data_IF_155200740865
#
_entry.id   IF_155200740865
#
_cell.length_a   1.000
_cell.length_b   1.000
_cell.length_c   1.000
_cell.angle_alpha   90.00
_cell.angle_beta   90.00
_cell.angle_gamma   90.00
#
_symmetry.space_group_name_H-M   'P 1'
#
loop_
_entity.id
_entity.type
_entity.pdbx_description
1 polymer ?
#
# COMPACT_ATOMS: atom_id res chain seq x y z
N UNK A 1 11.94 -11.31 23.21
CA UNK A 1 11.67 -10.03 22.22
C UNK A 1 11.49 -8.65 22.77
N UNK A 2 12.04 -7.33 21.95
CA UNK A 2 12.32 -6.32 22.48
C UNK A 2 11.57 -5.45 22.03
N UNK A 3 10.47 -5.17 21.76
CA UNK A 3 9.62 -4.78 20.55
C UNK A 3 9.64 -3.18 20.38
N UNK A 4 10.03 -2.81 21.88
CA UNK A 4 10.25 -1.14 21.40
C UNK A 4 11.68 -0.58 21.33
N UNK A 5 12.67 -1.13 20.70
CA UNK A 5 13.96 -1.14 20.94
C UNK A 5 14.30 -0.89 19.07
N UNK A 6 14.20 0.03 18.89
CA UNK A 6 13.60 0.65 16.82
C UNK A 6 15.22 0.41 17.04
N UNK A 7 16.40 1.10 17.97
CA UNK A 7 17.64 1.11 17.52
C UNK A 7 18.31 -0.08 17.06
N UNK A 8 17.87 -0.92 17.51
CA UNK A 8 18.80 -2.66 17.54
C UNK A 8 17.88 -3.02 16.38
N UNK A 9 16.67 -2.98 15.70
CA UNK A 9 16.02 -3.14 14.47
C UNK A 9 16.75 -2.50 13.62
N UNK A 10 17.01 -1.26 13.74
CA UNK A 10 17.79 -0.87 12.50
C UNK A 10 19.05 -1.33 12.05
N UNK A 11 19.92 -1.16 13.31
CA UNK A 11 21.29 -2.10 13.00
C UNK A 11 21.41 -3.53 12.63
N UNK A 12 20.39 -3.96 13.15
CA UNK A 12 19.93 -5.81 12.89
C UNK A 12 19.70 -5.49 11.11
N UNK A 13 18.66 -4.70 10.77
CA UNK A 13 18.13 -4.92 8.95
C UNK A 13 19.67 -4.08 8.70
N UNK A 14 20.43 -3.17 9.12
CA UNK A 14 21.81 -2.68 8.20
C UNK A 14 22.64 -4.03 8.15
N UNK A 15 22.97 -4.23 9.32
CA UNK A 15 24.05 -5.44 9.11
C UNK A 15 23.50 -6.77 8.03
N UNK A 16 22.37 -7.15 7.82
CA UNK A 16 21.46 -7.58 6.94
C UNK A 16 21.39 -7.25 5.28
N UNK A 17 21.23 -6.23 5.22
CA UNK A 17 21.64 -5.15 4.11
C UNK A 17 22.88 -5.12 3.40
N UNK A 18 23.72 -5.04 4.24
CA UNK A 18 25.18 -5.07 3.86
C UNK A 18 26.01 -6.71 3.74
N UNK A 19 24.97 -7.81 4.25
CA UNK A 19 25.33 -9.14 3.98
C UNK A 19 24.56 -10.23 2.58
N UNK A 20 23.89 -9.26 2.27
CA UNK A 20 22.75 -9.37 1.18
C UNK A 20 21.79 -10.20 1.25
N UNK A 21 21.25 -10.44 2.80
CA UNK A 21 20.83 -11.65 3.49
C UNK A 21 19.44 -12.07 2.76
N UNK A 22 19.32 -13.14 2.22
CA UNK A 22 17.63 -13.49 1.97
C UNK A 22 16.80 -13.03 3.26
N UNK A 23 17.24 -12.91 4.63
CA UNK A 23 15.95 -12.54 5.77
C UNK A 23 16.13 -11.11 5.48
N UNK A 24 16.49 -10.23 4.98
CA UNK A 24 16.34 -8.72 5.08
C UNK A 24 15.27 -8.36 4.46
N UNK A 25 14.39 -8.75 3.83
CA UNK A 25 12.67 -8.35 3.54
C UNK A 25 11.92 -8.91 4.76
N UNK A 26 12.10 -10.38 4.90
CA UNK A 26 11.30 -10.47 6.39
C UNK A 26 11.68 -9.44 7.66
N UNK A 27 13.07 -9.10 7.63
CA UNK A 27 13.41 -8.44 8.83
C UNK A 27 12.85 -6.56 8.55
N UNK A 28 12.87 -6.36 7.48
CA UNK A 28 12.24 -5.30 7.30
C UNK A 28 10.82 -5.18 7.34
N UNK A 29 9.74 -5.86 6.87
CA UNK A 29 8.46 -6.36 7.39
C UNK A 29 8.19 -5.66 8.99
N UNK A 30 9.20 -6.69 10.10
CA UNK A 30 9.08 -6.63 11.04
C UNK A 30 9.21 -5.22 11.96
N UNK A 31 10.55 -4.82 11.40
CA UNK A 31 11.33 -4.02 11.70
C UNK A 31 10.12 -2.51 11.44
N UNK A 32 9.62 -2.55 10.01
CA UNK A 32 8.23 -1.31 10.01
C UNK A 32 7.18 -1.94 10.58
N UNK A 33 7.27 -2.81 11.62
CA UNK A 33 5.93 -2.47 12.14
C UNK A 33 6.35 -2.41 13.96
N UNK A 34 7.72 -2.64 13.80
CA UNK A 34 8.10 -1.91 15.48
C UNK A 34 8.36 -0.55 15.46
N UNK A 35 9.00 0.17 14.19
CA UNK A 35 9.00 1.84 14.16
C UNK A 35 7.75 2.51 14.23
N UNK A 36 8.02 3.67 15.14
CA UNK A 36 6.80 4.45 15.26
C UNK A 36 6.77 5.52 13.98
N UNK A 37 8.02 5.77 13.36
CA UNK A 37 8.45 7.04 12.24
C UNK A 37 8.59 5.72 11.04
N UNK A 38 7.87 5.72 10.32
CA UNK A 38 8.24 5.16 8.62
C UNK A 38 8.73 5.48 7.61
N UNK A 39 8.76 7.05 7.77
CA UNK A 39 9.53 7.89 7.00
C UNK A 39 10.89 7.75 7.52
N UNK A 40 11.27 8.20 8.55
CA UNK A 40 13.06 8.06 9.20
C UNK A 40 13.59 6.58 8.84
N UNK A 41 12.66 5.44 8.97
CA UNK A 41 13.17 3.84 8.00
C UNK A 41 13.68 3.89 6.84
N UNK A 42 12.27 4.78 5.96
CA UNK A 42 12.01 4.72 4.50
C UNK A 42 13.38 5.46 3.83
N UNK A 43 13.84 6.70 4.44
CA UNK A 43 15.43 7.38 4.13
C UNK A 43 16.50 6.40 4.68
N UNK A 44 16.44 5.94 5.71
CA UNK A 44 17.39 4.92 6.61
C UNK A 44 17.61 3.89 5.24
N UNK A 45 17.07 3.21 4.79
CA UNK A 45 17.03 1.95 4.06
C UNK A 45 17.09 2.55 2.54
N UNK A 46 16.66 3.97 1.96
CA UNK A 46 16.80 4.42 0.62
C UNK A 46 17.99 5.44 0.37
N UNK A 47 18.95 5.85 1.52
CA UNK A 47 19.77 6.53 1.51
C UNK A 47 21.35 5.60 1.12
N UNK A 48 22.03 5.85 0.24
CA UNK A 48 23.13 5.17 -0.45
C UNK A 48 23.93 5.13 0.30
N UNK A 49 24.34 5.92 1.05
CA UNK A 49 25.54 5.41 2.37
C UNK A 49 25.25 6.24 3.39
N UNK A 50 24.88 6.02 4.83
CA UNK A 50 24.90 6.75 6.01
C UNK A 50 26.31 7.13 5.95
N UNK A 51 26.96 8.64 5.53
CA UNK A 51 27.79 9.08 6.34
C UNK A 51 27.57 9.11 7.52
N UNK A 52 28.75 8.38 8.58
CA UNK A 52 29.14 9.44 9.89
C UNK A 52 29.13 10.78 9.65
N UNK A 53 29.07 11.85 10.24
CA UNK A 53 29.27 13.04 9.77
C UNK A 53 30.90 12.80 11.02
N UNK A 54 31.91 12.74 10.25
CA UNK A 54 33.20 12.63 10.92
C UNK A 54 33.62 13.34 11.61
N UNK A 55 33.64 13.83 12.78
CA UNK A 55 33.85 15.09 13.35
C UNK A 55 33.96 16.18 13.43
N UNK A 56 32.26 17.10 13.77
CA UNK A 56 32.84 18.25 14.07
C UNK A 56 32.39 18.13 15.53
N UNK A 57 33.27 19.17 16.60
CA UNK A 57 33.32 19.07 18.12
C UNK A 57 31.93 19.69 18.48
N UNK A 58 31.42 19.05 20.09
CA UNK A 58 30.26 19.28 20.20
C UNK A 58 30.36 20.84 20.76
N UNK A 59 30.69 21.57 19.78
CA UNK A 59 30.94 23.14 20.94
C UNK A 59 29.91 24.18 19.46
N UNK A 60 30.30 23.38 18.09
CA UNK A 60 29.77 24.19 16.83
C UNK A 60 28.53 24.37 16.36
N UNK A 61 27.89 23.46 16.47
CA UNK A 61 26.74 23.28 16.02
C UNK A 61 25.77 24.70 16.36
N UNK A 62 26.41 25.61 15.38
CA UNK A 62 25.00 26.87 14.98
C UNK A 62 24.11 26.12 14.42
N UNK A 63 22.70 25.83 15.00
CA UNK A 63 21.68 25.73 14.29
C UNK A 63 21.36 27.12 13.27
N UNK A 64 21.82 26.69 12.58
CA UNK A 64 20.94 27.27 11.07
C UNK A 64 20.24 26.57 10.18
N UNK A 65 18.76 27.19 10.63
CA UNK A 65 17.51 26.35 9.60
C UNK A 65 17.09 25.56 9.81
N UNK A 66 17.21 24.69 10.69
CA UNK A 66 15.71 23.39 11.36
C UNK A 66 14.43 24.51 11.45
N UNK A 67 13.81 25.03 10.35
CA UNK A 67 12.11 25.30 10.24
C UNK A 67 11.71 23.92 10.62
N UNK A 68 11.75 24.26 12.33
CA UNK A 68 10.60 23.52 12.88
C UNK A 68 9.19 23.64 12.28
N UNK A 69 8.40 22.91 11.06
CA UNK A 69 7.06 22.97 11.32
C UNK A 69 6.68 22.42 12.07
N UNK A 70 5.98 22.93 13.55
CA UNK A 70 5.16 22.40 14.41
C UNK A 70 4.24 22.54 14.08
N UNK A 71 3.26 21.68 12.97
CA UNK A 71 1.56 21.80 12.96
C UNK A 71 0.80 21.21 13.50
N UNK A 72 0.49 22.20 14.42
CA UNK A 72 -0.81 21.98 15.59
C UNK A 72 -1.97 22.84 15.19
N UNK A 73 -2.87 22.19 15.26
CA UNK A 73 -4.60 23.16 14.67
C UNK A 73 -4.78 23.82 15.79
N UNK A 74 -4.49 25.16 15.01
CA UNK A 74 -5.84 26.23 16.03
C UNK A 74 -5.80 27.29 15.11
N UNK A 75 -7.72 27.45 15.11
CA UNK A 75 -8.13 28.40 14.07
C UNK A 75 -7.53 29.75 14.53
N UNK A 76 -7.63 30.88 13.84
CA UNK A 76 -8.23 31.72 13.51
C UNK A 76 -8.36 33.06 12.71
N UNK A 77 -9.73 32.80 12.06
CA UNK A 77 -9.59 34.31 11.03
C UNK A 77 -9.12 35.52 11.34
N UNK A 78 -8.60 36.00 10.48
CA UNK A 78 -9.22 37.10 9.78
C UNK A 78 -8.53 37.97 8.77
N UNK A 79 -9.83 38.15 7.53
CA UNK A 79 -10.00 39.00 6.03
C UNK A 79 -9.06 40.03 5.75
N UNK A 80 -8.10 39.66 4.98
CA UNK A 80 -7.92 40.73 3.79
C UNK A 80 -8.38 40.63 2.12
N UNK A 81 -9.49 41.01 2.15
CA UNK A 81 -9.92 41.09 0.57
C UNK A 81 -8.68 42.49 -0.02
N UNK A 82 -8.44 42.60 -1.18
CA UNK A 82 -9.21 42.21 -2.53
C UNK A 82 -8.22 42.32 -3.89
N UNK A 83 -7.99 41.32 -4.85
CA UNK A 83 -8.21 41.90 -6.26
C UNK A 83 -7.88 40.89 -6.85
N UNK A 84 -8.49 40.63 -8.30
CA UNK A 84 -9.14 39.27 -9.18
C UNK A 84 -8.40 38.63 -9.87
N UNK A 85 -8.04 37.65 -9.93
CA UNK A 85 -7.55 37.15 -11.26
C UNK A 85 -8.26 36.01 -11.73
N UNK A 86 -8.98 36.01 -12.50
CA UNK A 86 -9.82 35.29 -14.03
C UNK A 86 -10.18 33.68 -12.87
N UNK A 87 -11.26 33.83 -13.04
CA UNK A 87 -12.12 32.56 -13.54
C UNK A 87 -11.53 32.25 -14.84
N UNK A 88 -11.58 30.98 -15.24
CA UNK A 88 -11.40 29.98 -16.28
C UNK A 88 -9.91 29.13 -15.89
N UNK A 89 -10.37 27.61 -14.86
CA UNK A 89 -11.17 26.48 -15.63
C UNK A 89 -11.21 25.61 -14.99
N UNK A 90 -12.40 25.51 -14.28
CA UNK A 90 -13.02 24.44 -13.47
C UNK A 90 -13.75 23.48 -14.49
N UNK A 91 -12.71 23.33 -15.71
CA UNK A 91 -13.20 22.36 -16.17
C UNK A 91 -13.42 20.83 -16.08
N UNK A 92 -14.12 20.04 -15.79
CA UNK A 92 -14.05 18.70 -15.70
C UNK A 92 -12.95 18.04 -16.63
N UNK A 93 -11.57 17.44 -16.04
CA UNK A 93 -11.07 17.24 -16.84
C UNK A 93 -11.12 15.60 -17.09
N UNK A 94 -11.92 15.94 -18.25
CA UNK A 94 -11.85 14.61 -18.96
C UNK A 94 -10.55 13.89 -19.88
N UNK A 95 -10.36 12.78 -19.44
CA UNK A 95 -9.59 11.91 -20.50
C UNK A 95 -8.21 12.40 -20.33
N UNK A 96 -7.73 13.89 -19.62
CA UNK A 96 -6.15 13.82 -19.26
C UNK A 96 -6.00 13.31 -17.95
N UNK A 97 -4.88 12.81 -18.34
CA UNK A 97 -4.77 11.59 -16.73
C UNK A 97 -4.49 12.34 -15.99
N UNK A 98 -5.09 11.93 -14.88
CA UNK A 98 -4.50 12.74 -13.04
C UNK A 98 -3.19 12.78 -13.23
N UNK A 99 -3.26 14.48 -12.60
CA UNK A 99 -1.95 15.03 -12.22
C UNK A 99 -1.65 14.70 -10.85
N UNK A 100 -0.49 14.13 -10.82
CA UNK A 100 -0.02 13.58 -9.26
C UNK A 100 1.47 14.79 -8.43
N UNK A 101 1.54 15.37 -7.61
CA UNK A 101 2.46 16.39 -7.62
C UNK A 101 3.42 15.24 -6.86
N UNK A 102 4.75 15.63 -6.59
CA UNK A 102 5.82 14.74 -5.84
C UNK A 102 5.38 15.39 -4.55
N UNK A 103 4.78 16.27 -4.04
CA UNK A 103 4.98 16.25 -2.76
C UNK A 103 3.17 15.56 -1.66
N UNK A 104 2.52 15.14 -2.73
CA UNK A 104 1.68 13.96 -2.36
C UNK A 104 2.23 12.76 -1.31
N UNK A 105 1.41 13.01 -0.40
CA UNK A 105 1.97 11.22 0.73
C UNK A 105 1.85 10.02 -0.57
N UNK A 106 3.20 9.92 -0.46
CA UNK A 106 3.04 8.78 -2.18
C UNK A 106 2.20 7.98 -2.46
N UNK A 107 1.61 8.11 -3.57
CA UNK A 107 0.51 7.35 -4.19
C UNK A 107 0.90 6.18 -4.07
N UNK A 108 -0.51 5.57 -4.16
CA UNK A 108 -0.45 3.61 -4.32
C UNK A 108 0.57 3.44 -5.68
N UNK A 109 0.65 4.05 -6.39
CA UNK A 109 1.12 3.51 -7.65
C UNK A 109 2.54 3.79 -7.45
N UNK A 110 3.03 4.73 -7.33
CA UNK A 110 4.76 5.07 -6.76
C UNK A 110 5.07 3.51 -5.48
N UNK A 111 4.44 3.00 -4.64
CA UNK A 111 4.24 2.05 -3.70
C UNK A 111 4.40 0.76 -4.60
N UNK A 112 3.31 0.37 -5.88
CA UNK A 112 3.46 -0.50 -6.24
C UNK A 112 4.77 -1.05 -7.70
N UNK A 113 5.27 0.37 -7.70
CA UNK A 113 6.46 0.18 -8.78
C UNK A 113 7.72 -0.53 -7.90
N UNK A 114 7.85 0.12 -6.40
CA UNK A 114 8.92 -0.49 -5.19
C UNK A 114 8.40 -1.92 -5.35
N UNK A 115 7.40 -2.84 -5.39
CA UNK A 115 7.40 -4.04 -5.41
C UNK A 115 7.44 -4.67 -6.15
N UNK A 116 7.91 -4.09 -7.17
CA UNK A 116 7.54 -4.81 -8.71
C UNK A 116 9.53 -6.17 -8.78
N UNK A 117 8.85 -7.00 -8.72
CA UNK A 117 9.99 -8.02 -8.61
C UNK A 117 10.68 -8.01 -9.82
N UNK A 118 11.94 -8.10 -9.68
CA UNK A 118 12.86 -8.29 -10.94
C UNK A 118 12.33 -9.70 -11.45
N UNK A 119 12.31 -9.31 -12.87
CA UNK A 119 11.84 -10.71 -13.63
C UNK A 119 13.19 -11.52 -13.49
N UNK A 120 13.26 -13.22 -13.26
CA UNK A 120 14.16 -14.29 -13.39
C UNK A 120 14.80 -14.18 -14.35
N UNK A 121 16.09 -13.96 -14.91
CA UNK A 121 16.07 -13.96 -16.15
C UNK A 121 16.86 -15.77 -16.34
N UNK A 122 15.81 -16.25 -16.77
CA UNK A 122 16.45 -17.80 -16.85
C UNK A 122 16.38 -17.93 -18.30
N UNK A 123 17.88 -18.04 -18.52
CA UNK A 123 18.84 -18.14 -19.14
C UNK A 123 18.61 -19.53 -19.49
N UNK A 124 18.47 -19.86 -20.72
CA UNK A 124 18.17 -21.33 -21.13
C UNK A 124 19.50 -21.96 -21.20
N UNK A 125 20.15 -22.37 -19.76
CA UNK A 125 20.72 -23.42 -19.79
C UNK A 125 20.35 -24.74 -21.03
N UNK A 126 20.72 -25.29 -22.07
CA UNK A 126 20.57 -26.25 -22.81
C UNK A 126 21.09 -27.52 -22.35
N UNK A 127 20.73 -28.47 -22.07
CA UNK A 127 20.76 -29.49 -21.95
C UNK A 127 22.15 -30.03 -22.39
N UNK A 128 23.29 -30.21 -21.53
CA UNK A 128 23.83 -31.68 -22.37
C UNK A 128 23.79 -32.57 -21.06
N UNK A 129 23.13 -33.86 -21.16
CA UNK A 129 22.96 -34.94 -20.80
C UNK A 129 24.29 -35.61 -21.11
N UNK A 130 25.57 -35.80 -19.90
CA UNK A 130 26.05 -37.33 -20.09
C UNK A 130 26.85 -38.06 -18.82
N UNK A 131 26.55 -38.46 -18.19
CA UNK A 131 27.18 -40.06 -17.50
C UNK A 131 28.58 -39.29 -16.40
N UNK A 132 29.00 -39.84 -15.29
CA UNK A 132 29.10 -40.82 -14.68
C UNK A 132 28.99 -40.28 -13.51
N UNK A 133 28.45 -41.70 -12.30
CA UNK A 133 29.32 -42.14 -11.43
C UNK A 133 29.70 -41.63 -10.04
N UNK A 134 28.45 -41.47 -9.08
CA UNK A 134 28.75 -41.97 -7.67
C UNK A 134 27.76 -42.19 -6.91
N UNK A 135 27.29 -43.56 -6.63
CA UNK A 135 26.47 -44.24 -5.76
C UNK A 135 26.86 -43.69 -4.40
N UNK A 136 26.20 -43.02 -3.52
CA UNK A 136 26.05 -43.96 -2.32
C UNK A 136 24.78 -43.53 -1.73
N UNK A 137 24.11 -44.41 -1.34
CA UNK A 137 23.50 -44.88 -0.31
C UNK A 137 22.01 -43.72 -0.16
N UNK A 138 20.90 -44.61 -0.32
CA UNK A 138 19.40 -44.72 0.26
C UNK A 138 19.26 -43.92 1.78
N UNK A 139 18.80 -42.40 2.07
CA UNK A 139 18.19 -41.91 3.43
C UNK A 139 17.02 -41.57 3.11
N UNK A 140 15.87 -41.26 2.96
CA UNK A 140 14.85 -40.44 2.95
C UNK A 140 14.83 -39.87 4.42
N UNK A 141 15.47 -38.91 5.31
CA UNK A 141 15.11 -38.40 6.48
C UNK A 141 13.93 -38.08 6.68
N UNK A 142 12.66 -38.00 6.76
CA UNK A 142 11.49 -38.51 7.53
C UNK A 142 11.55 -38.01 8.40
N UNK A 143 11.90 -37.06 9.17
CA UNK A 143 11.53 -36.47 10.65
C UNK A 143 9.75 -36.42 10.44
N UNK A 144 9.34 -37.44 10.49
CA UNK A 144 8.24 -37.53 10.93
C UNK A 144 7.21 -38.51 10.73
N UNK A 145 7.23 -39.69 11.51
CA UNK A 145 6.49 -40.64 11.37
C UNK A 145 5.72 -40.70 11.72
N UNK A 146 5.24 -40.16 12.80
CA UNK A 146 4.10 -39.73 13.54
C UNK A 146 2.72 -38.64 12.52
N UNK A 147 2.90 -38.08 11.34
CA UNK A 147 2.08 -37.37 11.44
C UNK A 147 2.23 -38.65 9.78
N UNK A 148 2.34 -39.08 9.33
CA UNK A 148 2.33 -40.48 8.80
C UNK A 148 1.01 -41.36 9.52
N UNK A 149 1.53 -41.85 10.65
CA UNK A 149 0.69 -43.09 11.15
C UNK A 149 -0.98 -42.25 11.43
N UNK A 150 -0.64 -40.77 11.81
CA UNK A 150 -2.19 -40.47 11.79
C UNK A 150 -3.19 -40.66 10.36
N UNK A 151 -1.87 -40.41 9.05
CA UNK A 151 -2.40 -40.52 7.94
C UNK A 151 -3.66 -42.15 7.62
N UNK A 152 -2.35 -42.74 7.74
CA UNK A 152 -2.81 -44.19 7.89
C UNK A 152 -4.36 -44.63 8.77
N UNK A 153 -4.12 -44.41 10.02
CA UNK A 153 -5.06 -44.44 11.05
C UNK A 153 -6.28 -43.82 10.47
N UNK A 154 -6.46 -42.38 9.37
CA UNK A 154 -7.28 -42.10 9.20
C UNK A 154 -7.86 -42.94 7.88
N UNK A 155 -6.97 -43.22 6.85
CA UNK A 155 -7.55 -43.78 5.53
C UNK A 155 -8.19 -45.34 6.00
N UNK A 156 -7.53 -46.05 7.35
CA UNK A 156 -8.08 -47.13 7.65
C UNK A 156 -9.46 -47.47 8.01
N UNK A 157 -9.86 -45.94 8.26
CA UNK A 157 -11.30 -45.26 9.54
C UNK A 157 -12.07 -45.08 8.07
N UNK A 158 -11.65 -45.04 7.07
CA UNK A 158 -12.65 -45.31 5.55
C UNK A 158 -14.26 -44.85 6.40
N UNK A 159 -13.74 -42.98 6.90
CA UNK A 159 -15.63 -42.74 7.40
C UNK A 159 -15.67 -41.48 6.70
N UNK A 160 -16.73 -42.11 5.91
CA UNK A 160 -17.63 -41.06 4.87
C UNK A 160 -18.07 -40.27 5.81
N UNK A 161 -18.19 -38.82 4.79
CA UNK A 161 -19.02 -37.85 5.97
C UNK A 161 -20.33 -37.83 4.99
N UNK A 162 -21.52 -37.63 5.63
CA UNK A 162 -22.52 -37.42 5.11
C UNK A 162 -22.88 -36.00 5.21
N UNK A 163 -22.81 -35.22 4.32
CA UNK A 163 -23.44 -33.38 4.71
C UNK A 163 -24.74 -33.05 5.59
N UNK A 164 -24.23 -32.56 6.33
CA UNK A 164 -25.37 -31.93 6.73
C UNK A 164 -26.19 -31.27 6.15
N UNK A 165 -27.30 -31.30 5.82
CA UNK A 165 -28.23 -30.74 4.81
C UNK A 165 -28.91 -29.85 5.78
N UNK A 166 -28.44 -28.50 6.81
CA UNK A 166 -29.09 -27.87 7.58
C UNK A 166 -28.63 -26.65 7.77
N UNK A 167 -28.37 -26.04 6.63
CA UNK A 167 -28.23 -24.30 6.69
C UNK A 167 -28.83 -24.13 5.14
N UNK A 168 -29.84 -22.87 5.63
CA UNK A 168 -30.58 -22.18 3.86
C UNK A 168 -29.40 -21.77 3.36
N UNK A 169 -29.09 -22.22 2.11
CA UNK A 169 -28.43 -21.93 1.42
C UNK A 169 -28.88 -20.27 0.43
N UNK A 170 -29.22 -19.19 1.65
CA UNK A 170 -28.79 -18.23 1.11
C UNK A 170 -28.20 -17.40 0.56
N UNK A 171 -28.37 -17.12 -0.60
CA UNK A 171 -27.68 -16.41 -1.42
C UNK A 171 -26.54 -15.28 -1.12
N UNK A 172 -25.75 -14.94 -0.50
CA UNK A 172 -24.75 -14.02 -0.23
C UNK A 172 -24.28 -13.22 -1.03
N UNK A 173 -24.24 -13.79 -2.26
CA UNK A 173 -23.97 -13.39 -3.59
C UNK A 173 -24.76 -12.05 -3.68
N UNK A 174 -25.81 -11.58 -3.02
CA UNK A 174 -26.86 -9.88 -3.22
C UNK A 174 -26.44 -9.04 -2.58
N UNK A 175 -25.59 -9.33 -1.72
CA UNK A 175 -24.50 -7.70 -0.92
C UNK A 175 -23.85 -7.71 -1.66
N UNK A 176 -23.65 -8.41 -2.95
CA UNK A 176 -22.50 -7.72 -3.65
C UNK A 176 -22.99 -6.85 -4.43
N UNK A 177 -24.64 -7.32 -4.62
CA UNK A 177 -24.84 -5.98 -6.23
C UNK A 177 -25.39 -5.18 -5.36
N UNK A 178 -25.59 -4.53 -4.31
CA UNK A 178 -25.68 -3.51 -3.58
C UNK A 178 -24.38 -2.40 -3.80
N UNK A 179 -24.36 -0.82 -4.27
CA UNK A 179 -23.39 -0.16 -4.14
C UNK A 179 -23.58 0.31 -2.71
N UNK A 180 -22.03 0.03 -1.98
CA UNK A 180 -21.61 0.56 -0.98
C UNK A 180 -21.27 2.36 -0.94
N UNK A 181 -22.34 2.94 -0.41
CA UNK A 181 -21.77 4.07 -0.02
C UNK A 181 -20.95 4.78 0.65
N UNK A 182 -20.57 4.06 1.64
CA UNK A 182 -19.38 4.37 2.27
C UNK A 182 -17.89 3.99 1.61
N UNK A 183 -17.93 3.46 0.23
CA UNK A 183 -16.79 3.15 -0.45
C UNK A 183 -16.64 4.37 -1.19
N UNK A 184 -17.71 5.13 -1.14
CA UNK A 184 -17.48 6.53 -2.10
C UNK A 184 -16.04 7.26 -1.99
N UNK A 185 -15.51 7.73 -2.97
CA UNK A 185 -13.97 8.66 -2.86
C UNK A 185 -14.14 9.88 -4.27
N UNK A 186 -13.41 10.61 -3.89
CA UNK A 186 -13.29 11.68 -5.33
C UNK A 186 -12.93 11.27 -6.64
N UNK A 187 -11.79 10.18 -6.27
CA UNK A 187 -11.18 9.21 -7.73
C UNK A 187 -12.05 8.52 -7.94
N UNK A 188 -12.97 7.72 -7.25
CA UNK A 188 -13.61 6.49 -7.88
C UNK A 188 -15.18 7.51 -8.56
N UNK A 189 -15.37 8.48 -8.10
CA UNK A 189 -16.22 9.82 -8.35
C UNK A 189 -16.08 10.11 -9.96
N UNK A 190 -14.53 10.29 -10.11
CA UNK A 190 -13.70 10.59 -11.38
C UNK A 190 -13.87 9.91 -12.52
N UNK A 191 -13.65 8.54 -11.70
CA UNK A 191 -13.71 7.00 -12.77
C UNK A 191 -15.03 6.69 -13.46
N UNK A 192 -16.40 6.63 -12.38
CA UNK A 192 -17.62 6.82 -12.96
C UNK A 192 -17.91 8.45 -14.16
N UNK A 193 -17.38 9.05 -13.90
CA UNK A 193 -17.53 10.40 -15.17
C UNK A 193 -16.88 10.01 -16.41
N UNK A 194 -15.82 9.94 -16.09
CA UNK A 194 -14.46 8.75 -17.15
C UNK A 194 -15.44 7.54 -18.30
N UNK A 195 -16.02 6.97 -16.99
CA UNK A 195 -16.88 5.84 -17.87
C UNK A 195 -18.37 6.41 -18.36
N UNK A 196 -18.45 7.79 -18.21
CA UNK A 196 -19.67 8.23 -18.29
C UNK A 196 -20.87 7.58 -17.89
N UNK A 197 -20.79 7.29 -16.50
CA UNK A 197 -21.76 6.78 -15.58
C UNK A 197 -22.30 8.00 -14.91
N UNK A 198 -23.32 8.84 -15.37
CA UNK A 198 -23.35 10.25 -14.73
C UNK A 198 -24.27 10.01 -13.41
N UNK A 199 -24.88 9.22 -13.65
CA UNK A 199 -25.96 8.92 -12.17
C UNK A 199 -24.93 8.45 -11.56
N UNK A 200 -24.17 7.85 -11.36
CA UNK A 200 -23.43 7.22 -10.46
C UNK A 200 -22.16 8.34 -10.02
N UNK A 201 -21.66 9.10 -10.44
CA UNK A 201 -20.77 10.32 -10.51
C UNK A 201 -21.72 11.18 -9.58
N UNK A 202 -22.77 11.53 -9.54
CA UNK A 202 -23.83 12.50 -9.16
C UNK A 202 -23.90 11.75 -7.94
N UNK A 203 -24.15 10.44 -7.51
CA UNK A 203 -24.10 10.01 -6.20
C UNK A 203 -22.94 10.04 -5.40
N UNK A 204 -21.91 9.31 -6.29
CA UNK A 204 -20.61 9.77 -5.05
C UNK A 204 -20.42 11.04 -5.09
N UNK A 205 -20.56 11.81 -5.90
CA UNK A 205 -20.34 13.29 -5.04
C UNK A 205 -21.28 14.32 -4.53
N UNK A 206 -22.33 13.22 -4.19
CA UNK A 206 -23.71 13.87 -3.08
C UNK A 206 -22.96 13.20 -1.87
N UNK A 207 -22.59 11.82 -2.04
CA UNK A 207 -21.74 11.38 -0.53
C UNK A 207 -20.81 11.71 0.11
N UNK A 208 -20.09 11.96 -1.02
CA UNK A 208 -18.78 12.84 -0.59
C UNK A 208 -19.00 14.76 0.38
N UNK A 209 -20.16 15.24 -0.25
CA UNK A 209 -20.41 16.29 0.09
C UNK A 209 -21.77 16.29 1.54
N UNK A 210 -21.94 15.24 1.53
CA UNK A 210 -22.34 15.22 3.20
C UNK A 210 -20.84 14.17 4.58
N UNK A 211 -20.19 13.85 3.85
CA UNK A 211 -18.85 13.30 4.31
C UNK A 211 -18.08 14.00 5.05
N UNK A 212 -17.59 15.11 3.75
CA UNK A 212 -16.76 16.68 3.95
C UNK A 212 -17.33 17.43 3.59
N UNK A 213 -18.22 17.90 4.33
CA UNK A 213 -19.17 19.52 4.61
C UNK A 213 -17.94 20.66 4.02
N UNK A 214 -16.78 20.42 4.57
CA UNK A 214 -15.96 21.65 3.76
C UNK A 214 -15.72 21.85 2.89
N UNK A 215 -15.44 20.86 2.25
CA UNK A 215 -15.46 20.52 0.82
C UNK A 215 -16.91 20.86 -0.21
N UNK A 216 -17.89 20.93 0.24
CA UNK A 216 -19.48 20.52 -0.12
C UNK A 216 -19.95 21.89 -1.28
N UNK A 217 -18.57 23.20 -0.91
CA UNK A 217 -19.40 23.95 -2.58
C UNK A 217 -18.23 23.56 -3.81
N UNK A 218 -17.16 22.56 -3.45
CA UNK A 218 -16.39 22.51 -4.75
C UNK A 218 -17.23 21.18 -5.59
N UNK A 219 -17.69 20.25 -4.17
CA UNK A 219 -18.65 18.96 -5.02
C UNK A 219 -19.46 19.72 -5.74
N UNK A 220 -20.43 20.76 -5.62
CA UNK A 220 -21.46 21.15 -5.58
C UNK A 220 -21.53 21.77 -7.30
N UNK A 221 -20.14 21.97 -7.15
CA UNK A 221 -19.68 22.86 -8.40
C UNK A 221 -19.51 21.68 -9.40
N UNK A 222 -18.53 20.77 -8.85
CA UNK A 222 -18.74 19.17 -9.60
C UNK A 222 -19.96 18.40 -10.06
N UNK A 223 -21.31 18.37 -9.90
CA UNK A 223 -22.67 18.08 -9.68
C UNK A 223 -23.01 18.91 -10.77
N UNK A 224 -22.60 20.32 -10.87
CA UNK A 224 -23.61 21.39 -11.80
C UNK A 224 -22.59 20.79 -12.99
N UNK A 225 -21.35 21.04 -13.08
CA UNK A 225 -20.61 20.67 -14.56
C UNK A 225 -21.60 19.06 -14.78
N UNK A 226 -21.18 18.18 -14.12
CA UNK A 226 -21.40 16.71 -15.13
C UNK A 226 -22.61 16.57 -15.36
N UNK A 227 -24.19 17.87 -14.83
CA UNK A 227 -25.87 17.70 -15.08
C UNK A 227 -25.10 18.44 -16.65
N UNK A 228 -24.57 19.51 -16.89
CA UNK A 228 -24.41 20.24 -17.95
C UNK A 228 -23.96 19.62 -19.24
N UNK A 229 -23.21 18.65 -18.83
CA UNK A 229 -22.52 17.17 -20.10
C UNK A 229 -24.01 16.57 -20.03
N UNK A 230 -24.33 16.26 -19.25
CA UNK A 230 -25.38 14.78 -19.49
C UNK A 230 -26.67 15.53 -20.15
N UNK A 231 -26.75 17.04 -20.50
CA UNK A 231 -27.93 17.57 -21.08
C UNK A 231 -27.38 18.13 -22.28
N UNK A 232 -26.13 18.19 -22.35
CA UNK A 232 -25.78 18.12 -23.98
C UNK A 232 -25.93 17.21 -24.72
#
# INVERSE_FOLDING_TARGET
EYPYFQAAHFLYLNGLKNQNSFKYNNILKKTAAYTTDRAVLFDYISSKEFTFIDNEDPKDIKIKDLKVVEDSPQNKTETKEVSPLKSEVNELIIGKPLQFDANETFSFNQWLKITSAKPISREENQILSNKSSQKDTEKPMHSGKSNFDLIDKFISLNKTLKPSISESNDDISRESILENENLMTETLAHVYLEQKKYQKAITAFTVLSLKYPEKSSFFANQIKAIKKIQNK
#
